data_IF_395857805704
#
_entry.id   IF_395857805704
#
_cell.length_a   1.000
_cell.length_b   1.000
_cell.length_c   1.000
_cell.angle_alpha   90.00
_cell.angle_beta   90.00
_cell.angle_gamma   90.00
#
_symmetry.space_group_name_H-M   'P 1'
#
loop_
_entity.id
_entity.type
_entity.pdbx_description
1 polymer ?
#
# COMPACT_ATOMS: atom_id res chain seq x y z
N UNK A 1 -7.92 -5.86 -23.79
CA UNK A 1 -7.13 -4.41 -24.21
C UNK A 1 -5.61 -5.24 -24.97
N UNK A 2 -5.22 -5.31 -26.13
CA UNK A 2 -4.30 -6.20 -26.70
C UNK A 2 -3.44 -4.83 -27.35
N UNK A 3 -2.59 -4.37 -26.24
CA UNK A 3 -1.46 -3.20 -27.15
C UNK A 3 -0.53 -3.90 -27.78
N UNK A 4 -0.22 -3.55 -28.77
CA UNK A 4 1.10 -4.54 -29.33
C UNK A 4 2.05 -3.98 -29.63
N UNK A 5 3.02 -4.85 -29.04
CA UNK A 5 4.52 -4.12 -29.38
C UNK A 5 5.59 -5.10 -28.63
N UNK A 6 5.14 -6.48 -28.43
CA UNK A 6 6.38 -7.73 -28.24
C UNK A 6 7.33 -7.21 -28.65
N UNK A 7 7.33 -6.51 -29.59
CA UNK A 7 8.77 -6.68 -31.06
C UNK A 7 10.05 -5.86 -30.28
N UNK A 8 9.72 -4.75 -29.79
CA UNK A 8 10.42 -3.39 -29.52
C UNK A 8 10.99 -3.68 -27.99
N UNK A 9 10.67 -4.21 -27.11
CA UNK A 9 11.24 -5.02 -26.11
C UNK A 9 12.06 -5.58 -26.08
N UNK A 10 13.27 -5.19 -25.25
CA UNK A 10 14.68 -6.45 -25.47
C UNK A 10 14.46 -7.69 -24.59
N UNK A 11 14.71 -8.53 -24.64
CA UNK A 11 13.97 -9.77 -24.22
C UNK A 11 13.98 -9.75 -22.70
N UNK A 12 14.92 -9.34 -21.92
CA UNK A 12 14.50 -8.47 -20.50
C UNK A 12 13.39 -8.28 -19.97
N UNK A 13 12.90 -7.27 -21.03
CA UNK A 13 11.62 -6.93 -20.67
C UNK A 13 10.56 -7.75 -20.70
N UNK A 14 10.75 -8.55 -21.68
CA UNK A 14 9.51 -8.94 -22.28
C UNK A 14 9.15 -9.71 -20.86
N UNK A 15 10.27 -10.51 -20.56
CA UNK A 15 10.73 -11.38 -19.39
C UNK A 15 9.65 -10.83 -18.19
N UNK A 16 10.27 -9.14 -17.55
CA UNK A 16 9.80 -8.80 -16.37
C UNK A 16 8.42 -8.19 -16.76
N UNK A 17 7.93 -8.57 -18.43
CA UNK A 17 6.45 -7.79 -18.05
C UNK A 17 5.44 -9.72 -18.35
N UNK A 18 5.83 -10.60 -18.48
CA UNK A 18 5.44 -11.96 -18.46
C UNK A 18 5.96 -12.29 -17.05
N UNK A 19 6.94 -11.55 -16.16
CA UNK A 19 6.37 -12.57 -14.76
C UNK A 19 5.53 -11.48 -14.23
N UNK A 20 5.10 -10.32 -14.09
CA UNK A 20 4.15 -9.44 -13.90
C UNK A 20 3.00 -9.62 -14.19
N UNK A 21 2.33 -10.19 -15.17
CA UNK A 21 1.63 -10.93 -15.98
C UNK A 21 1.13 -12.62 -15.14
N UNK A 22 1.84 -12.85 -15.09
CA UNK A 22 1.70 -14.07 -14.72
C UNK A 22 1.62 -14.24 -12.83
N UNK A 23 2.27 -13.50 -12.32
CA UNK A 23 2.18 -13.26 -10.92
C UNK A 23 0.68 -12.28 -10.96
N UNK A 24 0.02 -11.43 -11.36
CA UNK A 24 -0.94 -11.15 -11.06
C UNK A 24 -2.02 -12.00 -11.35
N UNK A 25 -1.45 -13.47 -12.49
CA UNK A 25 -2.79 -14.36 -12.59
C UNK A 25 -2.76 -15.43 -11.28
N UNK A 26 -1.34 -15.98 -11.36
CA UNK A 26 -1.54 -17.39 -10.51
C UNK A 26 -0.76 -17.43 -9.07
N UNK A 27 -0.15 -15.73 -8.64
CA UNK A 27 0.73 -15.31 -7.44
C UNK A 27 2.22 -15.71 -7.41
N UNK A 28 3.03 -15.62 -6.77
CA UNK A 28 4.83 -15.56 -7.08
C UNK A 28 5.12 -17.46 -6.96
N UNK A 29 4.25 -18.03 -6.39
CA UNK A 29 4.70 -19.35 -5.58
C UNK A 29 4.24 -20.46 -7.25
N UNK A 30 3.40 -20.05 -7.55
CA UNK A 30 3.18 -20.68 -8.73
C UNK A 30 3.54 -20.31 -9.92
N UNK A 31 4.38 -19.06 -10.03
CA UNK A 31 5.15 -18.22 -11.10
C UNK A 31 6.28 -18.64 -11.53
N UNK A 32 6.51 -20.15 -12.46
CA UNK A 32 7.96 -20.80 -12.37
C UNK A 32 8.92 -19.41 -13.52
N UNK A 33 10.47 -19.58 -13.24
CA UNK A 33 11.26 -18.66 -14.00
C UNK A 33 11.04 -19.91 -15.98
N UNK A 34 10.69 -20.68 -15.96
CA UNK A 34 10.94 -21.53 -16.73
C UNK A 34 9.05 -20.78 -17.69
N UNK A 35 8.34 -20.65 -17.15
CA UNK A 35 6.84 -20.52 -17.38
C UNK A 35 7.04 -19.09 -18.12
N UNK A 36 7.98 -18.47 -16.92
CA UNK A 36 8.26 -16.81 -17.66
C UNK A 36 8.89 -16.65 -19.10
N UNK A 37 9.45 -17.26 -18.87
CA UNK A 37 10.32 -17.57 -20.71
C UNK A 37 9.96 -18.01 -21.42
N UNK A 38 9.04 -19.01 -21.08
CA UNK A 38 8.00 -19.29 -22.51
C UNK A 38 7.01 -18.46 -23.02
N UNK A 39 6.49 -17.94 -22.06
CA UNK A 39 5.05 -16.35 -22.05
C UNK A 39 5.83 -15.46 -23.32
N UNK A 40 7.34 -15.03 -22.16
CA UNK A 40 7.88 -13.72 -22.79
C UNK A 40 8.76 -13.95 -24.26
N UNK A 41 8.40 -15.41 -24.81
CA UNK A 41 8.99 -15.86 -26.29
C UNK A 41 10.55 -15.64 -26.09
N UNK A 42 11.50 -15.98 -25.20
CA UNK A 42 12.95 -15.82 -24.78
C UNK A 42 13.39 -16.87 -24.36
N UNK A 43 14.49 -16.84 -25.14
CA UNK A 43 15.40 -18.28 -24.83
C UNK A 43 15.94 -18.71 -23.64
N UNK A 44 15.14 -20.25 -23.48
CA UNK A 44 15.28 -20.80 -22.08
C UNK A 44 16.90 -20.27 -21.23
N UNK A 45 17.84 -20.76 -22.34
CA UNK A 45 18.83 -20.93 -21.43
C UNK A 45 19.86 -19.16 -21.04
N UNK A 46 18.81 -17.69 -21.19
CA UNK A 46 19.27 -16.71 -21.34
C UNK A 46 18.12 -15.90 -19.63
N UNK A 47 17.92 -17.10 -18.98
CA UNK A 47 16.79 -16.52 -17.63
C UNK A 47 18.64 -16.43 -16.52
N UNK A 48 19.45 -16.97 -16.87
CA UNK A 48 20.49 -17.01 -15.46
C UNK A 48 21.39 -15.80 -15.92
N UNK A 49 21.76 -15.45 -17.31
CA UNK A 49 22.31 -14.29 -18.26
C UNK A 49 21.28 -13.12 -17.49
N UNK A 50 20.38 -12.93 -17.43
CA UNK A 50 19.50 -11.84 -17.54
C UNK A 50 19.35 -11.30 -15.94
N UNK A 51 18.56 -12.60 -15.08
CA UNK A 51 18.56 -12.60 -13.77
C UNK A 51 19.01 -13.74 -13.01
N UNK A 52 20.67 -13.29 -12.42
CA UNK A 52 21.36 -14.09 -12.06
C UNK A 52 21.19 -14.27 -10.42
N UNK A 53 20.38 -13.07 -9.53
CA UNK A 53 19.44 -12.99 -8.57
C UNK A 53 18.44 -14.47 -8.44
N UNK A 54 18.77 -14.43 -9.39
CA UNK A 54 17.00 -15.93 -9.62
C UNK A 54 16.07 -15.34 -9.83
N UNK A 55 15.03 -16.12 -8.83
CA UNK A 55 13.87 -15.85 -9.17
C UNK A 55 13.36 -14.54 -8.17
N UNK A 56 13.76 -14.47 -6.72
CA UNK A 56 13.51 -13.23 -6.61
C UNK A 56 13.60 -11.80 -7.19
N UNK A 57 14.84 -11.89 -8.10
CA UNK A 57 15.21 -10.78 -8.53
C UNK A 57 14.20 -10.60 -9.55
N UNK A 58 13.69 -11.15 -10.57
CA UNK A 58 12.49 -11.28 -11.47
C UNK A 58 11.68 -10.87 -10.73
N UNK A 59 10.75 -11.65 -9.67
CA UNK A 59 9.87 -11.11 -8.99
C UNK A 59 9.83 -9.52 -8.79
N UNK A 60 11.27 -8.91 -7.94
CA UNK A 60 11.15 -7.49 -7.40
C UNK A 60 10.99 -6.48 -9.10
N UNK A 61 11.80 -6.97 -9.87
CA UNK A 61 11.82 -6.38 -11.09
C UNK A 61 9.89 -5.95 -11.65
N UNK A 62 9.27 -7.24 -11.66
CA UNK A 62 8.63 -7.15 -12.39
C UNK A 62 7.16 -6.44 -11.41
N UNK A 63 7.45 -6.86 -9.84
CA UNK A 63 6.81 -5.37 -8.38
C UNK A 63 7.33 -3.97 -9.26
N UNK A 64 8.33 -3.85 -8.98
CA UNK A 64 8.85 -2.60 -9.41
C UNK A 64 8.08 -2.07 -11.08
N UNK A 65 8.04 -2.96 -12.31
CA UNK A 65 7.82 -2.54 -13.32
C UNK A 65 6.31 -2.15 -13.37
N UNK A 66 5.52 -2.96 -12.48
CA UNK A 66 4.23 -2.85 -12.19
C UNK A 66 3.63 -1.89 -11.12
N UNK A 67 4.71 -0.95 -10.57
CA UNK A 67 4.30 0.14 -10.04
C UNK A 67 4.62 1.25 -10.81
N UNK A 68 5.47 1.29 -11.51
CA UNK A 68 5.53 2.01 -12.66
C UNK A 68 4.96 2.20 -13.90
N UNK A 69 4.26 0.89 -14.35
CA UNK A 69 2.66 1.08 -15.03
C UNK A 69 1.75 1.47 -14.33
N UNK A 70 1.40 1.16 -13.05
CA UNK A 70 0.32 1.84 -12.59
C UNK A 70 0.45 3.35 -11.99
N UNK A 71 1.71 3.93 -11.88
CA UNK A 71 2.17 5.45 -11.80
C UNK A 71 1.75 5.94 -13.52
N UNK A 72 2.63 5.66 -14.33
CA UNK A 72 2.62 6.15 -15.56
C UNK A 72 0.68 6.14 -15.86
N UNK A 73 -0.65 5.04 -15.91
CA UNK A 73 -1.58 5.01 -16.16
C UNK A 73 -2.60 6.47 -15.28
N UNK A 74 -1.78 7.11 -14.40
CA UNK A 74 -2.60 7.89 -13.44
C UNK A 74 -2.52 9.31 -14.22
N UNK A 75 -1.65 9.79 -15.17
CA UNK A 75 -2.25 10.68 -16.37
C UNK A 75 -2.54 10.37 -17.26
N UNK A 76 -2.79 9.29 -17.71
CA UNK A 76 -3.53 9.15 -18.54
C UNK A 76 -5.13 8.91 -17.92
N UNK A 77 -5.17 8.72 -17.16
CA UNK A 77 -6.67 8.69 -16.55
C UNK A 77 -7.05 10.14 -15.97
N UNK A 78 -6.07 10.90 -15.78
CA UNK A 78 -6.97 12.47 -15.58
C UNK A 78 -6.93 13.02 -17.00
N UNK A 79 -5.95 12.52 -18.04
CA UNK A 79 -5.96 13.20 -19.33
C UNK A 79 -7.37 12.72 -20.42
N UNK A 80 -8.30 11.64 -19.76
CA UNK A 80 -8.93 10.91 -20.26
C UNK A 80 -10.41 11.64 -19.48
N UNK A 81 -10.43 12.55 -18.23
CA UNK A 81 -11.60 13.04 -17.61
C UNK A 81 -12.01 14.88 -18.69
N UNK A 82 -12.96 14.73 -18.64
CA UNK A 82 -13.43 16.40 -19.12
C UNK A 82 -13.63 17.05 -18.24
N UNK A 83 -13.83 17.16 -16.99
CA UNK A 83 -13.64 18.03 -15.56
C UNK A 83 -13.08 16.82 -14.66
N UNK A 84 -11.86 16.84 -14.44
CA UNK A 84 -10.97 16.21 -13.60
C UNK A 84 -11.68 16.59 -12.16
N UNK A 85 -11.92 15.45 -11.65
CA UNK A 85 -12.41 15.81 -9.57
C UNK A 85 -11.53 14.14 -9.42
N UNK A 86 -11.78 13.92 -8.03
CA UNK A 86 -11.02 13.23 -6.87
C UNK A 86 -11.74 11.69 -7.28
N UNK A 87 -13.00 11.63 -7.48
CA UNK A 87 -13.85 10.49 -7.78
C UNK A 87 -13.93 10.43 -9.08
N UNK A 88 -14.01 11.27 -9.86
CA UNK A 88 -13.76 11.31 -11.61
C UNK A 88 -12.61 10.17 -11.54
N UNK A 89 -11.47 10.70 -11.24
CA UNK A 89 -9.90 9.62 -11.04
C UNK A 89 -9.75 8.41 -10.58
N UNK A 90 -10.59 8.02 -9.31
CA UNK A 90 -11.08 7.10 -9.03
C UNK A 90 -11.80 5.88 -9.23
N UNK A 91 -12.62 6.80 -9.98
CA UNK A 91 -13.69 5.93 -10.93
C UNK A 91 -13.33 5.32 -12.33
N UNK A 92 -12.24 6.18 -13.01
CA UNK A 92 -10.93 5.53 -13.76
C UNK A 92 -9.92 4.69 -13.91
N UNK A 93 -9.89 4.97 -12.28
CA UNK A 93 -8.64 3.49 -12.22
C UNK A 93 -9.73 2.40 -11.66
N UNK A 94 -11.02 2.43 -11.22
CA UNK A 94 -11.62 1.16 -10.78
C UNK A 94 -12.06 0.44 -12.71
N UNK A 95 -12.27 1.64 -13.43
CA UNK A 95 -13.04 1.59 -15.32
C UNK A 95 -12.46 0.22 -15.69
N UNK A 96 -10.67 0.49 -15.44
CA UNK A 96 -9.64 -0.33 -15.92
C UNK A 96 -9.69 -1.73 -15.77
N UNK A 97 -10.20 -2.13 -14.23
CA UNK A 97 -10.30 -3.27 -13.92
C UNK A 97 -11.48 -4.01 -14.30
N UNK A 98 -12.45 -3.30 -14.80
CA UNK A 98 -14.15 -3.66 -15.06
C UNK A 98 -13.95 -3.74 -16.47
N UNK A 99 -13.55 -3.03 -17.78
CA UNK A 99 -12.75 -3.48 -18.78
C UNK A 99 -11.91 -4.47 -19.59
N UNK A 100 -11.34 -4.65 -18.28
CA UNK A 100 -10.17 -5.81 -18.09
C UNK A 100 -11.10 -7.19 -17.79
N UNK A 101 -12.55 -7.04 -16.51
CA UNK A 101 -13.12 -8.29 -16.77
C UNK A 101 -14.23 -8.49 -17.35
N UNK A 102 -14.39 -7.73 -18.40
CA UNK A 102 -15.42 -7.78 -19.79
C UNK A 102 -14.89 -8.28 -20.50
N UNK A 103 -13.63 -7.95 -20.62
CA UNK A 103 -12.76 -8.27 -22.49
C UNK A 103 -12.04 -9.67 -21.77
N UNK A 104 -11.83 -10.31 -20.63
CA UNK A 104 -11.08 -11.37 -20.06
C UNK A 104 -12.07 -12.43 -19.42
N UNK A 105 -13.51 -12.09 -19.06
CA UNK A 105 -13.91 -12.96 -18.09
C UNK A 105 -13.63 -13.04 -17.12
N UNK A 106 -12.46 -12.48 -16.33
CA UNK A 106 -11.94 -12.80 -15.18
C UNK A 106 -11.54 -11.73 -14.47
N UNK A 107 -11.63 -11.48 -13.13
CA UNK A 107 -10.68 -10.17 -12.45
C UNK A 107 -9.41 -10.82 -12.64
N UNK A 108 -8.41 -9.98 -12.92
CA UNK A 108 -6.70 -10.22 -12.74
C UNK A 108 -6.62 -9.83 -11.33
N UNK A 109 -5.36 -10.03 -10.53
CA UNK A 109 -4.87 -9.68 -9.71
C UNK A 109 -3.80 -8.02 -9.61
N UNK A 110 -3.47 -7.85 -8.42
CA UNK A 110 -2.36 -6.60 -8.60
C UNK A 110 -0.96 -7.62 -8.31
N UNK A 111 -0.31 -7.70 -9.13
CA UNK A 111 1.54 -7.89 -8.83
C UNK A 111 2.19 -7.98 -7.27
N UNK A 112 1.88 -6.79 -6.89
CA UNK A 112 2.39 -5.97 -6.00
C UNK A 112 1.90 -6.82 -4.81
N UNK A 113 0.41 -6.92 -4.82
CA UNK A 113 -0.68 -7.42 -4.14
C UNK A 113 -0.17 -8.68 -4.01
N UNK A 114 -0.15 -9.26 -5.01
CA UNK A 114 0.06 -10.71 -4.34
C UNK A 114 1.69 -11.38 -4.40
N UNK A 115 2.57 -10.68 -4.42
CA UNK A 115 4.24 -10.60 -4.20
C UNK A 115 3.66 -10.38 -2.51
N UNK A 116 3.31 -9.21 -2.31
CA UNK A 116 3.44 -8.87 -0.74
C UNK A 116 2.71 -10.03 -0.13
N UNK A 117 1.33 -10.75 -0.36
CA UNK A 117 1.14 -11.85 0.64
C UNK A 117 1.63 -13.05 0.62
N UNK A 118 2.04 -13.45 -0.59
CA UNK A 118 3.64 -14.80 -0.52
C UNK A 118 4.42 -14.51 0.02
N UNK A 119 4.37 -14.51 1.33
CA UNK A 119 5.55 -14.55 2.69
C UNK A 119 6.65 -15.56 2.31
N UNK A 120 5.86 -17.15 1.62
CA UNK A 120 6.48 -17.89 1.48
C UNK A 120 7.78 -18.17 0.55
N UNK A 121 6.95 -17.23 -0.23
CA UNK A 121 7.74 -16.97 -1.74
C UNK A 121 8.74 -15.74 -1.99
N UNK A 122 8.67 -14.73 -0.88
CA UNK A 122 9.24 -13.46 -1.07
C UNK A 122 10.23 -13.12 0.31
N UNK A 123 11.38 -13.17 0.05
CA UNK A 123 12.33 -12.52 0.98
C UNK A 123 12.17 -10.72 1.13
N UNK A 124 12.86 -10.70 2.21
CA UNK A 124 12.98 -8.80 2.46
C UNK A 124 12.75 -7.66 1.60
N UNK A 125 13.82 -8.73 0.61
CA UNK A 125 13.90 -7.76 -0.73
C UNK A 125 12.60 -7.63 -1.49
N UNK A 126 11.94 -8.36 -1.35
CA UNK A 126 10.34 -8.14 -2.25
C UNK A 126 9.46 -7.65 -1.40
N UNK A 127 9.55 -7.60 -0.31
CA UNK A 127 8.52 -6.36 0.67
C UNK A 127 8.90 -5.54 0.20
N UNK A 128 10.30 -4.99 0.48
CA UNK A 128 11.12 -3.80 0.44
C UNK A 128 10.40 -2.94 -1.19
N UNK A 129 10.75 -4.09 -2.45
CA UNK A 129 10.56 -3.75 -3.82
C UNK A 129 8.74 -3.54 -3.75
N UNK A 130 7.30 -4.16 -3.01
CA UNK A 130 6.28 -4.21 -3.28
C UNK A 130 6.48 -2.64 -2.33
N UNK A 131 6.61 -2.30 -1.36
CA UNK A 131 6.70 -0.88 -0.72
C UNK A 131 7.26 0.24 -1.44
N UNK A 132 8.19 -0.07 -2.18
CA UNK A 132 8.33 0.76 -3.20
C UNK A 132 7.36 0.87 -4.30
N UNK A 133 6.94 0.30 -4.53
CA UNK A 133 5.93 0.09 -6.18
C UNK A 133 4.60 0.99 -5.77
N UNK A 134 4.03 0.70 -4.08
CA UNK A 134 3.26 1.53 -3.80
C UNK A 134 3.27 2.51 -3.57
N UNK A 135 4.49 2.79 -3.07
CA UNK A 135 4.63 4.21 -3.31
C UNK A 135 4.93 5.36 -4.41
N UNK A 136 5.51 4.49 -5.39
CA UNK A 136 6.08 4.72 -6.76
C UNK A 136 4.11 5.06 -7.49
N UNK A 137 3.13 4.68 -6.88
CA UNK A 137 1.82 4.53 -7.49
C UNK A 137 1.22 5.38 -6.54
N UNK A 138 1.26 5.69 -5.38
CA UNK A 138 0.90 6.58 -4.39
C UNK A 138 1.04 7.89 -4.75
N UNK A 139 2.23 8.19 -5.08
CA UNK A 139 2.69 9.79 -5.56
C UNK A 139 1.85 10.73 -6.52
N UNK A 140 1.86 10.11 -7.85
CA UNK A 140 1.03 10.94 -8.90
C UNK A 140 -0.45 10.57 -8.48
N UNK A 141 -1.22 9.87 -7.74
CA UNK A 141 -2.22 9.43 -7.30
C UNK A 141 -2.45 11.23 -6.33
N UNK A 142 -1.48 11.44 -5.14
CA UNK A 142 -1.52 12.17 -4.71
C UNK A 142 -1.21 13.43 -5.32
N UNK A 143 -0.41 14.10 -6.20
CA UNK A 143 -0.08 15.14 -7.32
C UNK A 143 -1.59 15.55 -7.67
N UNK A 144 -2.11 14.10 -8.70
CA UNK A 144 -3.54 14.66 -9.32
C UNK A 144 -4.62 15.25 -8.14
N UNK A 145 -4.54 14.63 -7.08
CA UNK A 145 -5.56 15.14 -6.07
C UNK A 145 -5.66 16.73 -5.68
N UNK A 146 -4.16 16.52 -5.54
CA UNK A 146 -3.36 18.42 -5.15
C UNK A 146 -3.93 19.52 -6.50
N UNK A 147 -3.32 18.73 -7.72
CA UNK A 147 -3.84 19.29 -9.28
C UNK A 147 -5.54 19.75 -9.09
N UNK A 148 -6.21 18.89 -8.59
CA UNK A 148 -7.63 19.13 -8.34
C UNK A 148 -8.32 19.93 -7.15
N UNK A 149 -6.95 20.48 -6.60
CA UNK A 149 -7.61 21.59 -5.17
C UNK A 149 -7.98 20.60 -3.92
N UNK A 150 -7.31 19.53 -3.56
CA UNK A 150 -7.22 18.84 -2.64
C UNK A 150 -5.92 19.48 -1.78
N UNK A 151 -6.39 19.40 -0.57
CA UNK A 151 -5.19 20.18 0.53
C UNK A 151 -3.93 19.14 0.68
N UNK A 152 -2.26 19.78 0.37
CA UNK A 152 -1.25 18.16 0.10
C UNK A 152 -1.45 17.87 1.65
N UNK A 153 -1.61 18.24 2.57
CA UNK A 153 -1.52 17.21 3.77
C UNK A 153 -2.59 15.91 3.95
N UNK A 154 -3.72 16.08 2.69
CA UNK A 154 -5.03 15.53 2.54
C UNK A 154 -4.51 14.22 1.70
N UNK A 155 -4.04 14.84 0.35
CA UNK A 155 -3.84 14.49 -0.69
C UNK A 155 -2.71 12.92 -0.72
N UNK A 156 -1.89 12.69 0.24
CA UNK A 156 -1.26 11.58 0.12
C UNK A 156 -1.81 10.25 1.05
N UNK A 157 -2.53 10.74 2.54
CA UNK A 157 -4.43 9.87 2.65
C UNK A 157 -5.09 9.71 1.97
N UNK A 158 -5.85 9.95 1.33
CA UNK A 158 -6.58 9.83 0.28
C UNK A 158 -6.30 9.15 -0.90
N UNK A 159 -4.63 9.24 -1.49
CA UNK A 159 -4.30 8.27 -2.12
C UNK A 159 -4.04 6.84 -1.49
N UNK A 160 -3.24 7.01 -0.28
CA UNK A 160 -3.88 5.51 0.23
C UNK A 160 -4.95 4.79 0.56
N UNK A 161 -5.54 5.69 0.64
CA UNK A 161 -7.61 4.99 0.35
C UNK A 161 -7.74 4.73 -0.29
N UNK A 162 -7.60 5.67 -1.41
CA UNK A 162 -8.13 5.23 -3.23
C UNK A 162 -7.27 3.39 -3.18
N UNK A 163 -5.98 3.44 -2.78
CA UNK A 163 -5.76 2.34 -3.26
C UNK A 163 -5.56 1.03 -2.54
N UNK A 164 -5.71 1.33 -0.84
CA UNK A 164 -6.03 0.33 -0.46
C UNK A 164 -7.59 -0.20 -0.58
N UNK A 165 -8.46 0.39 -0.88
CA UNK A 165 -10.02 0.00 -1.93
C UNK A 165 -9.84 -0.34 -2.49
N UNK A 166 -9.31 -0.08 -3.75
CA UNK A 166 -9.04 -0.55 -4.75
C UNK A 166 -8.52 -2.20 -4.81
N UNK A 167 -6.97 -2.01 -4.04
CA UNK A 167 -7.00 -3.24 -3.97
C UNK A 167 -7.95 -4.67 -3.17
N UNK A 168 -8.47 -3.88 -1.65
CA UNK A 168 -9.15 -4.60 -1.42
C UNK A 168 -10.59 -5.11 -2.21
N UNK A 169 -10.94 -4.22 -3.07
CA UNK A 169 -12.11 -4.30 -4.16
C UNK A 169 -11.37 -5.44 -5.32
N UNK A 170 -10.22 -5.22 -5.59
CA UNK A 170 -10.31 -5.97 -6.43
C UNK A 170 -9.78 -7.70 -5.78
N UNK A 171 -9.38 -8.21 -4.81
CA UNK A 171 -9.49 -9.51 -3.66
C UNK A 171 -10.94 -9.78 -3.86
N UNK A 172 -12.13 -9.19 -3.14
CA UNK A 172 -13.28 -9.75 -3.26
C UNK A 172 -13.41 -9.94 -4.73
N UNK A 173 -13.16 -9.09 -5.95
CA UNK A 173 -13.76 -8.81 -7.01
C UNK A 173 -13.53 -10.30 -7.38
N UNK A 174 -11.84 -10.37 -7.46
CA UNK A 174 -11.39 -11.98 -7.78
C UNK A 174 -12.27 -13.19 -7.02
N UNK A 175 -12.47 -12.99 -5.84
CA UNK A 175 -13.21 -14.17 -4.79
C UNK A 175 -14.91 -14.37 -4.93
N UNK A 176 -15.35 -13.37 -5.77
CA UNK A 176 -16.76 -13.24 -6.11
C UNK A 176 -16.95 -14.19 -7.39
N UNK A 177 -16.01 -13.52 -8.64
CA UNK A 177 -15.96 -13.79 -9.69
C UNK A 177 -16.64 -12.79 -10.57
N UNK A 178 -16.84 -11.30 -10.09
CA UNK A 178 -17.91 -10.51 -10.36
C UNK A 178 -17.24 -9.31 -10.05
N UNK A 179 -17.11 -7.63 -11.07
CA UNK A 179 -16.96 -6.71 -10.80
C UNK A 179 -17.83 -5.54 -9.23
N UNK A 180 -18.94 -6.48 -8.70
CA UNK A 180 -19.86 -5.59 -7.93
C UNK A 180 -18.90 -5.23 -6.63
N UNK A 181 -17.85 -5.11 -6.09
CA UNK A 181 -17.10 -4.79 -5.26
C UNK A 181 -16.38 -3.51 -5.75
N UNK A 182 -15.93 -4.07 -6.87
CA UNK A 182 -15.10 -2.48 -7.56
C UNK A 182 -16.31 -1.49 -7.83
N UNK A 183 -17.41 -1.83 -8.37
CA UNK A 183 -18.68 -0.45 -8.67
C UNK A 183 -19.36 -0.27 -7.25
N UNK A 184 -19.14 -0.86 -5.72
CA UNK A 184 -19.36 -0.73 -4.64
C UNK A 184 -18.21 0.62 -4.67
N UNK A 185 -16.89 0.34 -4.51
CA UNK A 185 -16.13 1.08 -3.50
C UNK A 185 -15.97 2.24 -4.39
N UNK A 186 -16.30 2.37 -5.80
CA UNK A 186 -16.05 3.50 -6.62
C UNK A 186 -17.81 4.59 -6.44
N UNK A 187 -18.75 3.90 -5.94
CA UNK A 187 -19.61 4.54 -5.69
C UNK A 187 -19.46 5.15 -4.17
N UNK A 188 -19.55 4.55 -3.09
CA UNK A 188 -19.75 4.73 -1.97
C UNK A 188 -17.90 5.74 -1.69
N UNK A 189 -16.92 6.12 -2.38
CA UNK A 189 -16.14 6.43 -1.90
C UNK A 189 -16.05 7.96 -2.75
N UNK A 190 -16.65 7.94 -3.69
CA UNK A 190 -16.82 9.46 -4.52
C UNK A 190 -16.99 10.44 -3.56
N UNK A 191 -18.67 10.36 -2.82
CA UNK A 191 -18.75 11.77 -2.04
C UNK A 191 -17.77 12.08 -1.51
N UNK A 192 -17.04 11.10 -1.03
CA UNK A 192 -16.13 11.04 0.54
C UNK A 192 -14.37 11.68 -0.15
N UNK A 193 -14.43 11.52 -1.20
CA UNK A 193 -13.16 12.26 -1.99
C UNK A 193 -13.52 13.78 -3.31
N UNK A 194 -14.76 13.97 -3.11
CA UNK A 194 -15.08 15.14 -3.70
C UNK A 194 -15.15 16.24 -2.81
N UNK A 195 -15.80 16.05 -1.22
CA UNK A 195 -15.54 16.71 -0.42
C UNK A 195 -14.36 17.06 0.01
N UNK A 196 -13.12 16.21 -0.34
CA UNK A 196 -12.18 16.89 -0.04
C UNK A 196 -11.58 18.37 -0.91
N UNK A 197 -11.77 18.59 -1.70
CA UNK A 197 -11.62 19.88 -2.46
C UNK A 197 -12.54 21.50 -1.40
N UNK A 198 -11.98 21.79 -0.79
CA UNK A 198 -12.25 23.09 -0.41
C UNK A 198 -13.20 23.46 -1.46
N UNK A 199 -14.22 24.47 -0.95
CA UNK A 199 -15.18 25.36 -1.48
C UNK A 199 -14.69 26.56 -1.81
N UNK A 200 -14.66 27.39 -3.39
CA UNK A 200 -13.49 28.56 -3.60
C UNK A 200 -13.36 29.32 -2.60
N UNK A 201 -14.09 29.78 -1.66
CA UNK A 201 -14.22 31.04 -0.79
C UNK A 201 -12.97 30.69 0.85
N UNK A 202 -12.48 28.77 0.58
CA UNK A 202 -11.73 28.71 1.96
C UNK A 202 -10.49 28.58 2.11
N UNK A 203 -9.75 29.20 0.58
CA UNK A 203 -8.37 29.24 0.28
C UNK A 203 -7.87 29.89 1.33
N UNK A 204 -7.43 30.04 2.46
CA UNK A 204 -6.83 30.90 3.47
C UNK A 204 -5.67 30.83 3.17
N UNK A 205 -4.90 31.67 3.43
CA UNK A 205 -2.98 32.10 3.24
C UNK A 205 -2.63 31.18 4.01
N UNK A 206 -2.04 30.10 3.97
CA UNK A 206 -1.23 29.45 4.96
C UNK A 206 -0.45 29.74 4.23
N UNK A 207 0.51 31.01 4.15
CA UNK A 207 1.48 31.25 4.19
C UNK A 207 2.20 33.14 3.87
N UNK A 208 1.64 33.57 5.08
CA UNK A 208 2.38 35.13 5.03
C UNK A 208 3.39 34.68 6.32
N UNK A 209 4.34 35.87 6.17
CA UNK A 209 5.57 35.98 6.72
C UNK A 209 5.26 35.95 8.67
N UNK A 210 5.74 34.95 9.19
CA UNK A 210 5.54 35.67 10.90
C UNK A 210 6.33 36.93 11.13
N UNK A 211 5.71 38.21 10.96
CA UNK A 211 6.74 39.32 11.45
C UNK A 211 6.33 39.23 12.97
N UNK A 212 7.82 38.57 13.34
CA UNK A 212 7.92 38.64 15.08
C UNK A 212 8.93 39.54 15.09
N UNK A 213 8.44 40.69 14.96
CA UNK A 213 8.53 42.81 15.07
C UNK A 213 8.10 43.06 15.54
N UNK A 214 7.79 42.79 16.82
CA UNK A 214 7.27 43.98 17.85
C UNK A 214 8.15 44.23 18.64
N UNK A 215 8.46 45.31 18.92
CA UNK A 215 9.77 46.06 20.69
C UNK A 215 9.15 45.87 21.55
N UNK A 216 10.62 45.36 22.19
CA UNK A 216 10.27 45.33 24.03
C UNK A 216 10.38 46.49 24.41
N UNK A 217 9.18 46.59 25.31
CA UNK A 217 9.05 47.84 26.41
C UNK A 217 9.91 47.78 27.55
N UNK A 218 11.09 48.53 27.74
CA UNK A 218 11.91 48.27 28.96
C UNK A 218 11.70 49.11 30.16
N UNK A 219 10.51 48.47 30.90
CA UNK A 219 10.51 49.62 32.17
C UNK A 219 9.47 49.78 32.84
N UNK A 220 9.61 48.66 34.10
CA UNK A 220 8.66 48.80 34.96
C UNK A 220 9.73 48.50 36.27
N UNK A 221 9.14 49.43 37.58
CA UNK A 221 9.83 49.27 38.66
C UNK A 221 9.54 48.27 39.41
N UNK A 222 10.86 47.11 40.27
CA UNK A 222 10.64 46.21 41.19
C UNK A 222 9.99 47.18 42.27
N UNK A 223 9.12 46.46 43.19
CA UNK A 223 8.91 47.48 44.55
C UNK A 223 8.81 46.18 45.37
N UNK A 224 9.49 46.37 46.58
CA UNK A 224 10.42 45.60 47.25
C UNK A 224 9.56 45.41 48.94
N UNK A 225 9.46 44.05 48.96
CA UNK A 225 8.99 43.95 50.37
C UNK A 225 7.15 43.38 50.71
N UNK A 226 7.37 42.47 51.70
CA UNK A 226 6.10 41.71 52.58
C UNK A 226 6.25 40.28 53.07
N UNK A 227 6.21 40.61 54.06
CA UNK A 227 6.88 39.31 55.10
C UNK A 227 6.12 38.19 54.89
N UNK A 228 7.18 37.23 55.53
CA UNK A 228 6.97 35.34 55.69
C UNK A 228 5.68 35.10 56.76
N UNK A 229 5.01 34.56 56.55
CA UNK A 229 4.49 33.96 57.74
C UNK A 229 4.67 32.20 57.84
N UNK A 230 4.19 31.94 59.47
CA UNK A 230 5.57 30.54 59.41
C UNK A 230 4.67 29.33 59.90
N UNK A 231 5.05 27.96 59.82
CA UNK A 231 5.03 26.69 60.82
C UNK A 231 3.43 26.58 60.18
N UNK A 232 2.97 24.99 59.12
CA UNK A 232 3.00 24.48 60.44
C UNK A 232 1.60 23.30 60.41
N UNK A 233 2.05 22.08 60.72
CA UNK A 233 2.59 20.80 60.77
C UNK A 233 2.67 20.07 60.20
N UNK A 234 3.65 19.22 60.31
CA UNK A 234 3.44 17.61 59.59
C UNK A 234 1.77 16.57 60.37
N UNK A 235 1.52 15.36 59.46
CA UNK A 235 1.18 14.25 60.17
C UNK A 235 2.03 13.29 58.84
N UNK A 236 1.40 12.00 59.85
CA UNK A 236 2.77 10.75 59.64
C UNK A 236 1.89 9.44 58.95
N UNK A 237 2.64 8.47 58.49
CA UNK A 237 2.59 7.45 57.82
C UNK A 237 1.97 7.29 56.56
N UNK A 238 2.48 6.37 56.03
CA UNK A 238 2.71 4.78 56.32
C UNK A 238 2.03 3.95 56.09
N UNK A 239 1.97 3.02 55.26
CA UNK A 239 2.43 1.68 55.24
C UNK A 239 2.28 1.07 53.64
N UNK A 240 3.53 0.01 53.42
CA UNK A 240 3.72 -0.74 52.20
C UNK A 240 3.31 -1.96 52.65
N UNK A 241 2.54 -2.89 51.74
CA UNK A 241 2.59 -3.98 51.78
C UNK A 241 2.83 -5.16 50.41
N UNK A 242 3.87 -5.38 50.65
CA UNK A 242 4.43 -6.97 50.13
C UNK A 242 3.68 -7.74 49.88
N UNK A 243 3.29 -8.47 48.82
CA UNK A 243 1.68 -9.17 48.47
C UNK A 243 2.14 -9.91 47.33
N UNK A 244 3.76 -10.67 47.06
CA UNK A 244 3.70 -11.64 45.64
C UNK A 244 3.35 -12.93 46.65
N UNK A 245 2.57 -13.87 45.98
CA UNK A 245 2.58 -15.29 45.72
C UNK A 245 2.79 -15.82 44.69
N UNK A 246 3.67 -16.48 43.74
CA UNK A 246 3.81 -17.74 42.89
C UNK A 246 3.39 -18.94 43.37
N UNK A 247 1.99 -19.62 42.18
CA UNK A 247 2.43 -20.72 42.23
C UNK A 247 2.58 -22.08 41.33
N UNK A 248 3.18 -22.78 41.89
CA UNK A 248 3.51 -23.66 40.98
C UNK A 248 2.23 -24.82 40.53
N UNK A 249 2.54 -25.42 39.42
CA UNK A 249 1.51 -26.33 39.32
C UNK A 249 1.36 -27.42 37.51
N UNK A 250 2.39 -27.60 37.73
CA UNK A 250 2.81 -28.76 36.37
C UNK A 250 1.97 -29.97 36.65
N UNK A 251 1.45 -30.60 35.55
CA UNK A 251 0.90 -31.78 35.69
C UNK A 251 1.43 -32.72 34.18
N UNK A 252 2.61 -33.64 34.37
CA UNK A 252 2.79 -34.17 33.29
C UNK A 252 2.09 -35.73 33.47
N UNK A 253 1.36 -36.47 32.24
CA UNK A 253 1.51 -37.92 32.08
C UNK A 253 0.81 -37.89 30.64
N UNK A 254 1.42 -38.59 30.04
CA UNK A 254 1.99 -39.71 29.47
C UNK A 254 0.69 -40.44 28.45
N UNK A 255 1.26 -41.49 27.91
CA UNK A 255 0.35 -43.00 27.07
C UNK A 255 0.20 -42.50 25.69
N UNK A 256 1.60 -43.46 25.22
CA UNK A 256 1.90 -43.45 23.78
C UNK A 256 0.29 -44.97 23.17
N UNK A 257 0.23 -44.91 21.44
CA UNK A 257 0.10 -46.22 20.87
C UNK A 257 -0.09 -45.29 19.64
N UNK A 258 1.30 -46.03 18.91
CA UNK A 258 1.35 -46.72 17.69
C UNK A 258 1.88 -48.17 17.90
N UNK A 259 1.45 -48.94 17.40
CA UNK A 259 1.70 -49.40 15.92
C UNK A 259 0.42 -50.62 14.98
N UNK A 260 0.77 -51.15 14.01
CA UNK A 260 1.18 -51.14 12.99
C UNK A 260 0.25 -52.05 11.91
N UNK A 261 0.49 -51.48 10.67
CA UNK A 261 0.44 -52.85 9.66
C UNK A 261 0.47 -52.95 8.75
N UNK A 262 1.34 -52.86 7.87
CA UNK A 262 1.30 -53.19 5.93
C UNK A 262 2.10 -54.44 5.68
N UNK A 263 1.94 -55.50 5.42
CA UNK A 263 2.49 -56.17 4.15
C UNK A 263 1.65 -56.09 2.66
N UNK A 264 2.21 -55.88 1.80
CA UNK A 264 1.42 -56.03 -0.18
C UNK A 264 1.98 -57.82 -0.12
N UNK A 265 1.21 -58.28 -1.27
CA UNK A 265 2.11 -59.19 -1.86
C UNK A 265 2.89 -58.68 -2.62
#
# INVERSE_FOLDING_TARGET
>A
MTEARGSERGPRERMVFSAAQLIRRNGVGATGMRDVAVHADAPRGSLQHYFPGGKEQLVNEAVAWAGRYAAGRVARFVAGLAEPTPSGLFAAMVRQWTDEYETAGAVGGCPVAAATVDQASCGPSTREAAAAAFAAWRRPVAGALTDMGVPAERAEPLATLMISSLEGAILMARAEGGVRPLATVARELAPLLDAAVPPAGDRRHDGGPRDDGGPRDDGGPRDDGGPRDDGGPRDDGGLRHDGGLRHDGGLRHDGARRPDGVPRP
#
